data_IF_435315309473
#
_entry.id   IF_435315309473
#
_cell.length_a   1.000
_cell.length_b   1.000
_cell.length_c   1.000
_cell.angle_alpha   90.00
_cell.angle_beta   90.00
_cell.angle_gamma   90.00
#
_symmetry.space_group_name_H-M   'P 1'
#
loop_
_entity.id
_entity.type
_entity.pdbx_description
1 polymer ?
#
# COMPACT_ATOMS: atom_id res chain seq x y z
N UNK A 1 -0.08 -8.82 3.31
CA UNK A 1 -0.24 -9.40 1.72
C UNK A 1 -1.72 -9.92 2.02
N UNK A 2 -2.44 -9.79 1.13
CA UNK A 2 -3.78 -10.02 0.83
C UNK A 2 -4.96 -9.57 1.35
N UNK A 3 -4.62 -7.86 1.60
CA UNK A 3 -5.79 -7.19 2.29
C UNK A 3 -6.92 -7.26 1.43
N UNK A 4 -8.40 -7.40 1.91
CA UNK A 4 -8.64 -7.02 1.07
C UNK A 4 -10.35 -6.52 2.09
N UNK A 5 -11.06 -5.53 1.16
CA UNK A 5 -12.76 -5.02 1.22
C UNK A 5 -13.69 -6.13 0.02
N UNK A 6 -14.58 -6.23 0.69
CA UNK A 6 -15.90 -6.91 -0.67
C UNK A 6 -16.00 -8.09 -0.61
N UNK A 7 -15.85 -9.03 -1.38
CA UNK A 7 -16.24 -10.51 -1.73
C UNK A 7 -15.71 -11.33 -0.72
N UNK A 8 -16.46 -12.20 -0.12
CA UNK A 8 -15.55 -12.87 0.94
C UNK A 8 -15.45 -12.34 2.07
N UNK A 9 -16.06 -11.27 2.37
CA UNK A 9 -15.62 -10.20 3.52
C UNK A 9 -14.53 -9.37 3.65
N UNK A 10 -14.35 -8.83 4.69
CA UNK A 10 -13.30 -8.31 5.00
C UNK A 10 -11.94 -9.22 5.27
N UNK A 11 -10.58 -8.82 5.21
CA UNK A 11 -9.62 -9.63 5.28
C UNK A 11 -8.59 -8.76 5.89
N UNK A 12 -7.93 -8.36 6.63
CA UNK A 12 -6.75 -7.89 7.13
C UNK A 12 -5.52 -8.69 6.41
N UNK A 13 -4.48 -7.33 5.96
CA UNK A 13 -3.47 -8.43 5.12
C UNK A 13 -1.97 -9.14 6.20
N UNK A 14 -1.90 -10.02 5.74
CA UNK A 14 -1.15 -11.29 6.87
C UNK A 14 0.62 -10.48 6.22
N UNK A 15 1.36 -10.86 7.45
CA UNK A 15 2.97 -10.63 7.16
C UNK A 15 3.14 -11.82 6.95
N UNK A 16 4.10 -11.67 5.38
CA UNK A 16 4.38 -12.81 4.45
C UNK A 16 6.33 -13.22 5.57
N UNK A 17 6.00 -12.53 6.72
CA UNK A 17 7.69 -12.48 7.23
C UNK A 17 8.88 -12.07 6.29
N UNK A 18 8.90 -11.26 5.52
CA UNK A 18 9.47 -10.73 4.77
C UNK A 18 10.03 -9.27 5.24
N UNK A 19 11.37 -8.77 4.78
CA UNK A 19 11.92 -7.45 4.75
C UNK A 19 12.49 -6.84 3.48
N UNK A 20 12.24 -6.22 2.91
CA UNK A 20 12.75 -5.55 1.63
C UNK A 20 13.19 -3.87 1.73
N UNK A 21 14.41 -4.31 1.20
CA UNK A 21 15.27 -2.98 1.51
C UNK A 21 14.86 -2.22 -0.05
N UNK A 22 14.90 -0.85 0.36
CA UNK A 22 14.31 0.17 -0.37
C UNK A 22 15.04 0.00 -2.33
N UNK A 23 15.74 -0.50 -2.60
CA UNK A 23 16.16 -0.62 -4.00
C UNK A 23 15.95 -2.15 -4.47
N UNK A 24 15.25 -2.91 -3.88
CA UNK A 24 14.30 -4.51 -3.64
C UNK A 24 12.69 -4.22 -4.00
N UNK A 25 12.40 -2.71 -3.86
CA UNK A 25 10.94 -2.73 -3.71
C UNK A 25 10.52 -3.38 -5.07
N UNK A 26 10.78 -2.71 -6.27
CA UNK A 26 10.25 -2.71 -7.47
C UNK A 26 10.27 -4.14 -7.78
N UNK A 27 11.62 -4.87 -7.43
CA UNK A 27 11.44 -6.36 -8.08
C UNK A 27 10.82 -7.30 -7.48
N UNK A 28 10.79 -7.21 -5.79
CA UNK A 28 9.81 -7.73 -4.78
C UNK A 28 8.41 -7.60 -5.48
N UNK A 29 7.69 -6.39 -5.53
CA UNK A 29 6.89 -6.27 -6.08
C UNK A 29 6.42 -6.29 -7.64
N UNK A 30 6.95 -6.35 -8.17
CA UNK A 30 6.62 -6.78 -9.63
C UNK A 30 6.54 -8.66 -9.57
N UNK A 31 7.48 -9.04 -8.85
CA UNK A 31 7.23 -10.87 -8.50
C UNK A 31 6.21 -11.12 -8.20
N UNK A 32 5.39 -10.19 -6.77
CA UNK A 32 4.17 -10.52 -6.30
C UNK A 32 3.31 -10.19 -7.42
N UNK A 33 3.17 -9.37 -8.05
CA UNK A 33 2.19 -9.15 -9.09
C UNK A 33 2.35 -10.40 -10.42
N UNK A 34 3.47 -10.69 -10.94
CA UNK A 34 3.40 -12.34 -12.14
C UNK A 34 3.14 -13.09 -10.97
N UNK A 35 3.56 -13.51 -10.14
CA UNK A 35 2.41 -14.72 -8.96
C UNK A 35 1.30 -14.68 -8.92
N UNK A 36 0.77 -13.44 -8.72
CA UNK A 36 -0.57 -13.40 -8.72
C UNK A 36 -1.35 -13.68 -10.11
N UNK A 37 -0.60 -13.02 -10.75
CA UNK A 37 -1.30 -12.90 -12.49
C UNK A 37 -1.45 -14.74 -12.97
N UNK A 38 -0.11 -15.22 -12.43
CA UNK A 38 0.15 -16.63 -12.87
C UNK A 38 -0.66 -17.62 -12.31
N UNK A 39 -0.84 -17.66 -10.75
CA UNK A 39 -2.12 -18.11 -9.88
C UNK A 39 -3.29 -18.05 -9.75
N UNK A 40 -3.37 -16.61 -9.39
CA UNK A 40 -4.84 -15.75 -9.32
C UNK A 40 -5.60 -16.91 -10.17
N UNK A 41 -6.98 -17.19 -9.25
CA UNK A 41 -8.22 -17.83 -10.11
C UNK A 41 -8.63 -15.95 -10.75
N UNK A 42 -9.01 -16.82 -12.22
CA UNK A 42 -10.04 -15.94 -13.26
C UNK A 42 -11.41 -16.08 -13.60
N UNK A 43 -11.62 -17.60 -12.99
CA UNK A 43 -13.12 -17.75 -13.32
C UNK A 43 -13.91 -17.12 -12.77
N UNK A 44 -14.12 -17.05 -11.51
CA UNK A 44 -15.08 -16.09 -10.43
C UNK A 44 -14.14 -14.53 -10.15
N UNK A 45 -14.90 -13.89 -10.42
CA UNK A 45 -14.95 -11.99 -10.81
C UNK A 45 -14.81 -12.16 -8.76
N UNK A 46 -15.81 -13.09 -7.78
CA UNK A 46 -15.71 -12.59 -6.43
C UNK A 46 -14.65 -13.14 -5.78
N UNK A 47 -13.18 -14.29 -6.60
CA UNK A 47 -12.70 -14.81 -5.82
C UNK A 47 -11.58 -14.71 -6.61
N UNK A 48 -11.24 -13.13 -7.39
CA UNK A 48 -10.14 -12.45 -8.04
C UNK A 48 -8.98 -11.64 -7.50
N UNK A 49 -8.67 -11.61 -5.90
CA UNK A 49 -8.16 -10.63 -5.33
C UNK A 49 -6.87 -11.89 -4.73
N UNK A 50 -5.68 -11.54 -4.60
CA UNK A 50 -4.64 -12.04 -4.20
C UNK A 50 -5.03 -12.61 -2.83
N UNK A 51 -6.12 -12.07 -2.22
CA UNK A 51 -6.58 -12.68 -0.39
C UNK A 51 -6.71 -14.16 -0.64
N UNK A 52 -7.49 -14.41 -1.66
CA UNK A 52 -7.99 -15.94 -1.83
C UNK A 52 -7.10 -16.76 -2.54
N UNK A 53 -6.16 -16.37 -3.21
CA UNK A 53 -4.62 -17.31 -3.75
C UNK A 53 -3.76 -17.51 -2.45
N UNK A 54 -3.86 -16.86 -1.75
CA UNK A 54 -3.36 -16.45 -0.10
C UNK A 54 -3.72 -17.66 1.40
N UNK A 55 -4.99 -17.41 0.92
CA UNK A 55 -6.32 -18.16 1.83
C UNK A 55 -5.79 -19.83 1.09
N UNK A 56 -5.97 -19.97 -0.56
CA UNK A 56 -5.44 -21.34 -0.83
C UNK A 56 -3.64 -21.99 -0.80
N UNK A 57 -2.93 -21.36 -0.65
CA UNK A 57 -1.66 -21.20 -0.98
C UNK A 57 -1.43 -21.30 0.75
N UNK A 58 -1.60 -20.37 1.53
CA UNK A 58 -1.21 -19.56 2.86
C UNK A 58 0.13 -19.20 2.61
N UNK A 59 0.63 -18.19 3.56
CA UNK A 59 1.70 -17.28 3.66
C UNK A 59 3.07 -17.80 3.37
N UNK A 60 3.50 -19.29 3.88
CA UNK A 60 4.76 -19.90 3.91
C UNK A 60 4.97 -20.42 2.15
N UNK A 61 3.96 -20.79 2.03
CA UNK A 61 4.33 -21.19 0.46
C UNK A 61 4.20 -20.30 -0.42
N UNK A 62 3.51 -19.39 -0.61
CA UNK A 62 3.39 -17.52 -1.25
C UNK A 62 4.77 -17.69 -1.12
N UNK A 63 5.42 -17.13 -0.01
CA UNK A 63 6.80 -16.61 0.51
C UNK A 63 7.73 -17.51 -0.32
N UNK A 64 7.79 -19.45 -0.16
CA UNK A 64 8.65 -19.65 -1.23
C UNK A 64 8.40 -19.76 -2.77
N UNK A 65 7.52 -19.59 -2.81
CA UNK A 65 7.54 -18.86 -4.41
C UNK A 65 7.53 -18.01 -4.71
N UNK A 66 7.23 -16.78 -4.19
CA UNK A 66 8.34 -15.35 -4.15
C UNK A 66 10.16 -15.44 -4.28
N UNK A 67 10.25 -16.69 -3.44
CA UNK A 67 11.79 -16.17 -3.41
C UNK A 67 11.96 -17.03 -4.04
N UNK A 68 11.76 -18.18 -4.91
CA UNK A 68 11.60 -19.08 -6.00
C UNK A 68 11.68 -18.12 -7.27
N UNK A 69 11.13 -17.21 -7.22
CA UNK A 69 10.62 -16.29 -8.64
C UNK A 69 12.22 -15.26 -8.60
N UNK A 70 12.57 -14.72 -7.37
CA UNK A 70 13.40 -14.19 -7.40
C UNK A 70 15.21 -14.70 -7.35
N UNK A 71 15.09 -15.62 -7.56
CA UNK A 71 16.02 -16.80 -7.57
C UNK A 71 17.48 -16.13 -6.17
N UNK A 72 16.72 -15.71 -5.35
CA UNK A 72 17.94 -15.38 -4.06
C UNK A 72 17.02 -15.31 -2.70
N UNK A 73 16.94 -15.74 -1.63
CA UNK A 73 16.24 -15.08 -0.36
C UNK A 73 15.92 -14.29 -0.14
N UNK A 74 14.92 -13.81 0.62
CA UNK A 74 14.31 -13.01 1.59
C UNK A 74 15.11 -12.46 2.80
N UNK A 75 15.18 -10.99 3.09
CA UNK A 75 15.39 -11.36 4.99
C UNK A 75 13.63 -11.42 5.45
N UNK A 76 13.92 -11.93 6.70
CA UNK A 76 13.02 -12.25 7.49
C UNK A 76 12.26 -10.84 7.93
N UNK A 77 10.61 -10.84 8.37
CA UNK A 77 10.35 -9.83 8.72
C UNK A 77 11.30 -9.48 10.17
N UNK A 78 11.74 -8.29 10.55
CA UNK A 78 12.22 -7.86 11.68
C UNK A 78 11.51 -7.51 12.84
N UNK A 79 11.70 -6.54 13.61
CA UNK A 79 10.73 -5.57 14.52
C UNK A 79 9.68 -4.61 14.04
N UNK A 80 8.70 -4.94 14.03
CA UNK A 80 7.42 -4.07 13.67
C UNK A 80 8.15 -2.62 14.47
N UNK A 81 8.54 -1.23 13.74
CA UNK A 81 8.88 -0.20 14.12
C UNK A 81 7.60 1.00 14.33
N UNK A 82 6.76 0.65 13.46
CA UNK A 82 5.51 1.03 13.42
C UNK A 82 4.80 1.66 14.68
N UNK A 83 4.41 2.99 14.97
CA UNK A 83 3.35 3.45 16.17
C UNK A 83 2.06 3.38 15.87
N UNK A 84 1.19 2.84 16.47
CA UNK A 84 -0.04 3.56 16.13
C UNK A 84 -0.56 4.75 16.07
N UNK A 85 0.16 5.68 16.04
CA UNK A 85 -0.61 6.68 15.59
C UNK A 85 -1.46 7.39 14.62
N UNK A 86 -2.66 7.72 15.21
CA UNK A 86 -3.32 8.37 13.92
C UNK A 86 -2.96 9.65 14.24
N UNK A 87 -2.74 10.24 13.07
CA UNK A 87 -2.22 11.89 12.57
C UNK A 87 -3.34 12.06 11.88
N UNK A 88 -4.11 13.12 12.57
CA UNK A 88 -4.76 14.10 11.44
C UNK A 88 -4.00 14.92 10.71
N UNK A 89 -4.08 15.20 9.29
CA UNK A 89 -3.13 16.15 8.65
C UNK A 89 -3.83 17.57 8.16
N UNK A 90 -5.74 17.74 9.10
CA UNK A 90 -6.35 18.96 8.49
C UNK A 90 -5.40 20.18 9.59
N UNK A 91 -5.40 21.08 9.08
CA UNK A 91 -5.23 22.74 9.17
C UNK A 91 -2.99 22.82 9.19
N UNK A 92 -2.54 23.55 10.15
CA UNK A 92 -1.55 23.97 9.62
C UNK A 92 -0.16 23.71 10.56
N UNK A 93 0.65 22.59 10.14
CA UNK A 93 1.56 21.90 10.76
C UNK A 93 3.40 22.26 10.17
N UNK A 94 3.97 22.34 11.23
CA UNK A 94 5.19 22.46 10.83
C UNK A 94 6.40 21.23 10.04
N UNK A 95 6.97 21.33 9.15
CA UNK A 95 7.05 19.93 8.48
C UNK A 95 8.35 20.27 9.24
N UNK A 96 9.27 18.70 9.35
CA UNK A 96 10.41 17.87 9.34
C UNK A 96 11.98 19.41 9.22
N UNK A 97 11.32 20.42 8.14
CA UNK A 97 12.43 21.24 7.99
C UNK A 97 11.20 22.36 9.02
N UNK A 98 12.13 23.01 9.59
CA UNK A 98 11.47 23.92 11.07
C UNK A 98 11.38 25.03 10.28
N UNK A 99 11.57 25.84 9.21
CA UNK A 99 10.98 27.27 8.38
C UNK A 99 9.97 26.97 7.68
N UNK A 100 9.89 25.63 7.25
CA UNK A 100 8.36 25.61 6.51
C UNK A 100 7.04 24.63 7.47
N UNK A 101 5.77 25.31 6.92
CA UNK A 101 4.59 24.56 7.32
C UNK A 101 4.41 23.91 6.14
N UNK A 102 3.26 22.82 6.45
CA UNK A 102 2.23 22.11 5.62
C UNK A 102 1.23 22.40 5.74
N UNK A 103 0.23 22.53 4.88
CA UNK A 103 -1.68 23.07 5.87
C UNK A 103 -2.14 22.13 4.58
N UNK A 104 -3.09 20.88 5.86
CA UNK A 104 -3.78 20.17 5.13
C UNK A 104 -5.42 20.89 4.98
N UNK A 105 -6.07 20.81 4.44
CA UNK A 105 -7.53 21.30 3.59
C UNK A 105 -8.17 20.47 3.60
N UNK A 106 -9.66 20.50 4.09
CA UNK A 106 -10.66 19.74 4.05
C UNK A 106 -11.30 19.88 2.42
N UNK A 107 -11.35 18.60 1.87
CA UNK A 107 -12.47 18.79 0.34
C UNK A 107 -13.58 18.02 1.24
N UNK A 108 -14.76 18.88 1.30
CA UNK A 108 -16.28 17.77 1.36
C UNK A 108 -16.52 16.58 0.81
N UNK A 109 -16.90 15.49 1.19
CA UNK A 109 -16.77 14.28 0.24
C UNK A 109 -16.22 13.74 -0.85
N UNK A 110 -14.91 14.80 -0.83
CA UNK A 110 -14.03 14.98 -1.96
C UNK A 110 -14.26 15.40 -3.20
N UNK A 111 -15.21 15.86 -3.43
CA UNK A 111 -16.03 16.50 -4.70
C UNK A 111 -15.42 18.14 -4.24
N UNK A 112 -14.63 18.40 -5.96
CA UNK A 112 -13.80 19.62 -6.27
C UNK A 112 -14.50 20.01 -7.64
N UNK A 113 -14.60 21.38 -7.63
CA UNK A 113 -15.32 21.62 -9.00
C UNK A 113 -13.83 22.76 -9.67
N UNK A 114 -13.91 22.85 -10.95
CA UNK A 114 -13.21 23.72 -11.53
C UNK A 114 -12.57 24.33 -11.02
N UNK A 115 -13.17 25.56 -10.77
CA UNK A 115 -12.96 26.50 -10.24
C UNK A 115 -12.42 26.42 -8.48
N UNK A 116 -12.60 25.75 -7.99
CA UNK A 116 -12.03 25.73 -6.57
C UNK A 116 -10.59 25.08 -6.83
N UNK A 117 -10.39 23.76 -7.82
CA UNK A 117 -8.68 22.98 -7.90
C UNK A 117 -8.04 24.49 -8.97
N UNK A 118 -8.35 25.04 -9.46
CA UNK A 118 -7.63 26.29 -9.78
C UNK A 118 -7.18 27.40 -8.59
N UNK A 119 -8.34 27.52 -7.53
CA UNK A 119 -7.81 28.24 -6.12
C UNK A 119 -6.59 27.45 -5.59
N UNK A 120 -6.94 26.33 -5.48
CA UNK A 120 -6.01 25.48 -4.75
C UNK A 120 -4.56 25.53 -5.74
N UNK A 121 -4.24 25.60 -6.91
CA UNK A 121 -3.18 25.54 -7.04
C UNK A 121 -2.85 27.03 -7.57
N UNK A 122 -3.42 28.13 -6.88
CA UNK A 122 -2.81 29.79 -6.69
C UNK A 122 -2.53 29.54 -5.49
N UNK A 123 -2.88 28.49 -4.57
CA UNK A 123 -2.74 28.79 -3.14
C UNK A 123 -1.46 28.28 -3.30
N UNK A 124 -1.11 27.10 -4.33
CA UNK A 124 0.50 26.62 -4.00
C UNK A 124 1.45 27.14 -4.86
N UNK A 125 0.64 27.94 -6.01
CA UNK A 125 1.85 28.67 -6.31
C UNK A 125 2.37 29.68 -5.24
N UNK A 126 1.48 30.89 -4.77
CA UNK A 126 1.74 31.75 -3.96
C UNK A 126 2.71 31.34 -3.11
N UNK A 127 2.40 30.57 -1.91
CA UNK A 127 2.59 29.98 -0.65
C UNK A 127 3.19 28.30 -0.57
N UNK A 128 3.44 27.69 -1.35
CA UNK A 128 4.18 26.40 -1.18
C UNK A 128 5.19 26.72 -2.30
#
# INVERSE_FOLDING_TARGET
AGGKLGSGGYRIASPLNIFVRPEEVVEVCAEIIRLFRDHGCRESRTQNRLAFLLEEWGEDRFRRALVARLGRPLNTAGQDQRQNEIKDHLGIYRQKNSRMNYVGLKVVVGRIHAEDLFQVADLAHQYG
#
